data_IF_451500287944
#
_entry.id   IF_451500287944
#
_cell.length_a   1.000
_cell.length_b   1.000
_cell.length_c   1.000
_cell.angle_alpha   90.00
_cell.angle_beta   90.00
_cell.angle_gamma   90.00
#
_symmetry.space_group_name_H-M   'P 1'
#
loop_
_entity.id
_entity.type
_entity.pdbx_description
1 polymer ?
#
# COMPACT_ATOMS: atom_id res chain seq x y z
N UNK A 1 32.85 6.28 13.12
CA UNK A 1 31.58 6.09 12.82
C UNK A 1 30.51 5.25 12.44
N UNK A 2 29.72 5.40 13.05
CA UNK A 2 28.32 3.97 13.14
C UNK A 2 27.53 3.85 12.10
N UNK A 3 27.00 2.88 12.13
CA UNK A 3 25.28 2.74 10.82
C UNK A 3 24.44 3.22 11.24
N UNK A 4 23.65 4.20 10.95
CA UNK A 4 22.44 4.55 10.84
C UNK A 4 20.95 4.01 10.17
N UNK A 5 20.08 3.57 10.51
CA UNK A 5 18.89 3.13 9.36
C UNK A 5 18.33 4.49 8.86
N UNK A 6 18.15 4.13 7.23
CA UNK A 6 17.69 5.17 6.46
C UNK A 6 16.07 5.43 7.19
N UNK A 7 15.75 6.16 7.34
CA UNK A 7 14.07 6.37 7.14
C UNK A 7 13.54 6.02 5.88
N UNK A 8 12.62 5.19 5.81
CA UNK A 8 12.44 4.83 4.56
C UNK A 8 10.42 4.60 4.51
N UNK A 9 9.91 5.46 5.25
CA UNK A 9 8.39 5.75 5.72
C UNK A 9 7.56 5.94 4.18
N UNK A 10 6.90 5.38 4.13
CA UNK A 10 5.59 5.52 2.83
C UNK A 10 5.05 6.97 3.50
N UNK A 11 5.34 8.12 2.57
CA UNK A 11 4.68 9.53 2.98
C UNK A 11 3.19 9.48 1.52
N UNK A 12 2.27 9.35 2.44
CA UNK A 12 0.83 9.29 1.76
C UNK A 12 0.62 11.06 1.57
N UNK A 13 0.43 11.36 0.56
CA UNK A 13 0.08 13.23 0.76
C UNK A 13 -0.79 13.21 -0.05
N UNK A 14 -2.15 13.68 0.75
CA UNK A 14 -3.60 13.67 0.28
C UNK A 14 -4.39 15.26 1.05
N UNK A 15 -4.65 15.95 -0.07
CA UNK A 15 -5.52 16.75 0.51
C UNK A 15 -4.70 17.92 1.34
N UNK A 16 -3.07 18.04 1.11
CA UNK A 16 -2.66 18.99 1.54
C UNK A 16 -2.15 18.15 3.30
N UNK A 17 -2.57 17.11 3.61
CA UNK A 17 -2.14 16.42 4.59
C UNK A 17 -1.19 15.57 4.32
N UNK A 18 0.28 15.26 5.25
CA UNK A 18 1.30 14.19 4.72
C UNK A 18 0.76 13.43 5.98
N UNK A 19 0.56 12.37 5.79
CA UNK A 19 0.39 10.71 6.33
C UNK A 19 1.84 9.64 6.34
N UNK A 20 2.69 9.71 7.38
CA UNK A 20 3.59 8.75 7.23
C UNK A 20 3.54 7.31 7.35
N UNK A 21 4.00 6.34 6.47
CA UNK A 21 3.31 5.29 7.01
C UNK A 21 4.51 4.33 7.14
N UNK A 22 4.24 3.85 8.26
CA UNK A 22 5.40 2.30 8.53
C UNK A 22 5.10 1.07 7.58
N UNK A 23 6.16 1.21 6.70
CA UNK A 23 5.35 0.15 5.79
C UNK A 23 6.17 -1.37 6.51
N UNK A 24 5.29 -2.05 7.13
CA UNK A 24 5.10 -3.67 8.25
C UNK A 24 4.74 -4.16 7.74
N UNK A 25 4.24 -5.35 8.72
CA UNK A 25 3.72 -6.30 8.98
C UNK A 25 2.26 -5.37 9.50
N UNK A 26 2.10 -4.66 10.33
CA UNK A 26 1.02 -4.13 11.18
C UNK A 26 -0.19 -3.58 9.85
N UNK A 27 0.66 -2.75 8.94
CA UNK A 27 0.22 -2.13 7.80
C UNK A 27 -0.20 -2.89 7.11
N UNK A 28 0.14 -4.31 6.26
CA UNK A 28 -0.39 -5.37 5.79
C UNK A 28 -1.17 -6.02 6.43
N UNK A 29 -1.35 -6.38 7.39
CA UNK A 29 -2.62 -6.72 8.41
C UNK A 29 -3.54 -5.94 7.78
N UNK A 30 -3.62 -4.72 8.36
CA UNK A 30 -4.69 -3.67 7.80
C UNK A 30 -5.11 -3.58 6.68
N UNK A 31 -4.29 -3.66 5.49
CA UNK A 31 -4.97 -4.11 4.12
C UNK A 31 -5.50 -4.96 3.86
N UNK A 32 -5.04 -6.35 4.02
CA UNK A 32 -5.85 -6.97 4.49
C UNK A 32 -7.07 -7.37 5.14
N UNK A 33 -6.99 -6.81 6.33
CA UNK A 33 -8.34 -6.68 7.27
C UNK A 33 -9.39 -6.09 5.99
N UNK A 34 -9.05 -4.46 5.99
CA UNK A 34 -9.72 -3.97 4.50
C UNK A 34 -10.38 -4.84 3.24
N UNK A 35 -9.39 -5.07 2.93
CA UNK A 35 -9.59 -6.01 1.71
C UNK A 35 -10.50 -7.47 1.96
N UNK A 36 -10.66 -7.82 3.05
CA UNK A 36 -11.69 -8.71 3.88
C UNK A 36 -13.23 -7.87 4.21
N UNK A 37 -12.88 -6.64 4.39
CA UNK A 37 -14.39 -6.08 5.07
C UNK A 37 -14.70 -5.73 3.53
N UNK A 38 -14.66 -5.25 2.33
CA UNK A 38 -14.82 -4.59 1.09
C UNK A 38 -15.42 -5.64 0.82
N UNK A 39 -15.21 -6.54 0.93
CA UNK A 39 -15.76 -7.83 0.00
C UNK A 39 -16.90 -8.03 0.95
N UNK A 40 -16.97 -8.54 2.24
CA UNK A 40 -18.60 -8.68 2.82
C UNK A 40 -19.49 -7.36 2.39
N UNK A 41 -18.46 -6.29 2.71
CA UNK A 41 -19.67 -4.92 2.31
C UNK A 41 -20.02 -4.97 1.11
N UNK A 42 -18.92 -5.19 0.44
CA UNK A 42 -19.75 -5.18 -1.34
C UNK A 42 -21.11 -6.17 -1.87
N UNK A 43 -21.30 -7.68 -0.89
CA UNK A 43 -22.36 -8.70 -0.60
C UNK A 43 -23.41 -7.32 0.09
N UNK A 44 -23.21 -7.30 1.08
CA UNK A 44 -23.85 -5.96 1.54
C UNK A 44 -25.31 -5.29 1.09
N UNK A 45 -23.92 -4.56 0.17
CA UNK A 45 -24.62 -3.13 -0.44
C UNK A 45 -25.41 -3.64 -1.89
N UNK A 46 -24.58 -4.80 -2.16
CA UNK A 46 -25.69 -5.37 -3.57
C UNK A 46 -26.83 -6.21 -3.42
N UNK A 47 -27.32 -6.49 -2.23
CA UNK A 47 -28.18 -6.98 -1.94
C UNK A 47 -29.34 -6.22 -1.01
N UNK A 48 -29.20 -4.79 -1.01
CA UNK A 48 -29.73 -3.41 -0.16
C UNK A 48 -30.69 -2.99 -1.40
N UNK A 49 -31.96 -3.25 -1.04
CA UNK A 49 -33.11 -2.41 -1.88
C UNK A 49 -33.33 -0.77 -2.16
N UNK A 50 -32.29 -0.49 -1.09
CA UNK A 50 -31.86 1.18 -0.46
C UNK A 50 -30.64 1.65 -1.06
N UNK A 51 -30.92 2.34 -2.18
CA UNK A 51 -29.48 2.78 -3.01
C UNK A 51 -29.32 3.98 -1.86
N UNK A 52 -30.15 4.81 -1.57
CA UNK A 52 -29.65 5.82 -0.27
C UNK A 52 -29.07 5.56 1.30
N UNK A 53 -29.41 4.36 1.15
CA UNK A 53 -28.63 3.62 2.17
C UNK A 53 -27.35 2.65 1.87
N UNK A 54 -27.80 2.10 0.84
CA UNK A 54 -26.33 1.88 0.51
C UNK A 54 -25.16 2.71 0.08
N UNK A 55 -25.54 4.01 -0.32
CA UNK A 55 -23.90 5.11 -0.59
C UNK A 55 -23.55 5.56 1.09
N UNK A 56 -25.00 5.70 1.62
CA UNK A 56 -24.16 6.15 3.17
C UNK A 56 -23.63 5.32 3.95
N UNK A 57 -24.14 4.04 3.61
CA UNK A 57 -22.68 3.10 4.33
C UNK A 57 -21.86 2.96 3.53
N UNK A 58 -21.61 3.01 2.42
CA UNK A 58 -20.38 2.74 1.72
C UNK A 58 -19.51 3.84 1.88
N UNK A 59 -19.89 5.46 2.35
CA UNK A 59 -19.04 6.57 2.65
C UNK A 59 -18.66 6.08 4.18
N UNK A 60 -19.17 5.93 4.81
CA UNK A 60 -18.96 5.65 6.06
C UNK A 60 -17.91 4.65 6.25
N UNK A 61 -17.99 3.65 5.75
CA UNK A 61 -17.15 2.44 5.58
C UNK A 61 -15.86 3.03 4.85
N UNK A 62 -15.56 3.84 3.77
CA UNK A 62 -14.25 4.38 2.80
C UNK A 62 -13.70 5.31 4.08
N UNK A 63 -14.70 5.79 4.85
CA UNK A 63 -13.96 6.98 5.71
C UNK A 63 -13.06 6.21 6.90
N UNK A 64 -13.50 5.16 7.47
CA UNK A 64 -13.17 4.13 8.42
C UNK A 64 -12.41 3.48 7.78
N UNK A 65 -12.46 3.01 6.82
CA UNK A 65 -10.66 2.35 6.08
C UNK A 65 -9.76 3.18 5.92
N UNK A 66 -10.07 4.76 5.33
CA UNK A 66 -9.60 5.47 4.89
C UNK A 66 -8.57 5.86 6.47
N UNK A 67 -8.93 5.74 7.50
CA UNK A 67 -8.69 6.08 8.99
C UNK A 67 -7.77 4.67 9.40
N UNK A 68 -7.99 3.60 9.37
CA UNK A 68 -7.13 2.15 9.51
C UNK A 68 -6.11 2.14 8.78
N UNK A 69 -6.33 2.54 7.66
CA UNK A 69 -5.23 2.75 6.42
C UNK A 69 -4.21 3.45 6.69
N UNK A 70 -4.52 4.82 6.94
CA UNK A 70 -3.78 6.07 7.33
C UNK A 70 -3.15 5.46 8.70
N UNK A 71 -4.01 5.10 9.43
CA UNK A 71 -3.56 5.06 10.82
C UNK A 71 -3.06 5.80 11.41
N UNK A 72 -4.46 6.77 11.67
CA UNK A 72 -4.47 7.87 11.97
C UNK A 72 -6.14 8.01 12.17
N UNK A 73 -6.84 7.99 13.17
CA UNK A 73 -8.69 7.79 13.49
C UNK A 73 -9.32 9.80 13.43
N UNK A 74 -8.51 10.38 12.81
CA UNK A 74 -8.90 11.48 12.39
C UNK A 74 -8.77 11.91 10.49
N UNK A 75 -8.05 11.17 9.82
CA UNK A 75 -7.27 11.30 8.54
C UNK A 75 -8.23 11.47 7.53
N UNK A 76 -9.79 10.90 7.84
CA UNK A 76 -10.41 10.93 6.76
C UNK A 76 -11.09 12.79 7.26
N UNK A 77 -11.78 12.40 8.84
CA UNK A 77 -11.76 14.44 8.53
C UNK A 77 -11.17 15.28 8.29
N UNK A 78 -9.82 15.37 8.49
CA UNK A 78 -8.93 16.28 7.73
C UNK A 78 -8.76 16.29 6.40
N UNK A 79 -8.72 15.02 5.86
CA UNK A 79 -8.93 15.20 4.02
C UNK A 79 -10.22 15.60 3.70
N UNK A 80 -11.46 15.55 4.31
CA UNK A 80 -12.92 15.58 3.73
C UNK A 80 -13.41 17.21 4.48
N UNK A 81 -12.36 17.87 5.20
CA UNK A 81 -12.99 19.06 6.31
C UNK A 81 -13.42 20.25 5.24
N UNK A 82 -13.75 20.40 4.08
CA UNK A 82 -13.56 21.47 3.00
C UNK A 82 -14.56 20.75 1.84
N UNK A 83 -14.99 19.70 2.05
CA UNK A 83 -15.67 19.15 0.69
C UNK A 83 -17.50 18.62 1.34
N UNK A 84 -18.12 18.44 0.61
CA UNK A 84 -19.58 17.90 0.81
C UNK A 84 -19.20 15.91 0.09
N UNK A 85 -19.48 15.54 1.32
CA UNK A 85 -19.67 13.96 1.16
C UNK A 85 -19.88 13.57 0.09
N UNK A 86 -19.04 12.65 -0.61
CA UNK A 86 -19.48 12.47 -1.89
C UNK A 86 -18.90 10.68 -2.10
N UNK A 87 -19.65 9.85 -1.80
CA UNK A 87 -18.87 8.41 -2.65
C UNK A 87 -17.91 7.89 -3.41
N UNK A 88 -17.95 8.94 -4.52
CA UNK A 88 -16.62 8.91 -5.41
C UNK A 88 -15.30 9.58 -4.64
N UNK A 89 -15.60 10.54 -4.04
CA UNK A 89 -14.15 11.06 -3.24
C UNK A 89 -13.80 10.19 -2.48
N UNK A 90 -14.61 9.14 -1.91
CA UNK A 90 -14.02 8.45 -0.27
C UNK A 90 -13.27 7.52 -1.26
N UNK A 91 -13.71 6.68 -2.60
CA UNK A 91 -13.41 5.96 -3.21
C UNK A 91 -12.27 6.49 -3.94
N UNK A 92 -11.80 7.52 -4.38
CA UNK A 92 -10.59 7.98 -5.24
C UNK A 92 -9.79 8.43 -4.09
N UNK A 93 -9.89 8.53 -2.93
CA UNK A 93 -9.03 8.68 -1.24
C UNK A 93 -8.26 7.12 -1.47
N UNK A 94 -9.17 5.94 -1.59
CA UNK A 94 -9.02 4.68 -1.13
C UNK A 94 -7.57 4.10 -2.66
N UNK A 95 -8.44 4.45 -3.19
CA UNK A 95 -7.50 4.13 -4.59
C UNK A 95 -6.50 4.69 -4.94
N UNK A 96 -6.03 6.61 -4.54
CA UNK A 96 -4.94 6.92 -4.27
C UNK A 96 -3.94 6.88 -3.26
N UNK A 97 -4.16 5.92 -2.02
CA UNK A 97 -3.42 5.04 -0.97
C UNK A 97 -3.22 3.73 -1.73
N UNK A 98 -4.06 3.18 -2.47
CA UNK A 98 -3.42 2.10 -3.16
C UNK A 98 -2.09 1.85 -4.10
N UNK A 99 -2.54 2.71 -4.78
CA UNK A 99 -1.55 3.24 -5.68
C UNK A 99 -0.54 3.74 -5.22
N UNK A 100 -0.53 4.98 -4.15
CA UNK A 100 1.23 5.19 -3.45
C UNK A 100 1.57 3.69 -2.78
N UNK A 101 1.02 3.37 -2.43
CA UNK A 101 1.87 1.54 -1.38
C UNK A 101 2.26 0.94 -2.92
N UNK A 102 1.78 0.69 -3.87
CA UNK A 102 1.77 0.15 -5.26
C UNK A 102 2.97 0.71 -5.92
N UNK A 103 3.47 2.07 -5.75
CA UNK A 103 4.40 2.52 -6.21
C UNK A 103 5.83 2.53 -5.33
N UNK A 104 5.28 2.72 -3.84
CA UNK A 104 6.58 2.26 -2.69
C UNK A 104 7.10 0.64 -3.14
N UNK A 105 6.03 -0.36 -2.97
CA UNK A 105 6.65 -1.56 -3.60
C UNK A 105 7.35 -1.94 -4.49
N UNK A 106 6.54 -1.18 -5.59
CA UNK A 106 7.41 -1.58 -6.91
C UNK A 106 9.27 -0.80 -6.82
N UNK A 107 9.24 -0.22 -6.40
CA UNK A 107 10.65 0.80 -5.85
C UNK A 107 11.69 0.26 -4.28
N UNK A 108 11.12 -0.44 -3.83
CA UNK A 108 11.65 -0.05 -2.34
C UNK A 108 11.57 -2.00 -1.36
N UNK A 109 10.37 -2.46 -1.86
CA UNK A 109 10.66 -4.29 -2.14
C UNK A 109 11.51 -4.59 -3.54
N UNK A 110 11.21 -4.44 -4.76
CA UNK A 110 11.78 -4.97 -5.47
C UNK A 110 13.07 -4.57 -5.67
N UNK A 111 13.85 -3.49 -4.81
CA UNK A 111 15.50 -2.93 -4.59
C UNK A 111 15.32 -4.42 -3.80
N UNK A 112 14.69 -4.63 -2.49
CA UNK A 112 15.62 -5.63 -1.83
C UNK A 112 15.85 -7.09 -2.44
N UNK A 113 14.19 -7.35 -2.83
CA UNK A 113 14.18 -8.96 -3.87
C UNK A 113 15.13 -8.75 -4.70
N UNK A 114 15.55 -7.92 -5.75
CA UNK A 114 16.71 -7.86 -6.44
C UNK A 114 18.47 -7.94 -5.71
N UNK A 115 18.41 -7.07 -4.39
CA UNK A 115 19.82 -7.02 -4.06
C UNK A 115 19.93 -9.40 -3.59
N UNK A 116 18.20 -9.49 -2.89
CA UNK A 116 18.60 -11.03 -2.54
C UNK A 116 19.34 -12.20 -3.38
N UNK A 117 18.25 -11.92 -4.68
CA UNK A 117 19.02 -12.65 -5.89
C UNK A 117 19.99 -12.43 -6.76
N UNK A 118 20.60 -11.44 -6.13
CA UNK A 118 22.13 -10.81 -6.65
C UNK A 118 22.89 -11.74 -5.90
N UNK A 119 22.84 -11.85 -4.28
CA UNK A 119 23.73 -12.20 -3.69
C UNK A 119 23.18 -13.89 -3.28
N UNK A 120 21.94 -14.88 -3.69
CA UNK A 120 22.36 -15.83 -3.86
C UNK A 120 22.70 -16.61 -5.71
N UNK A 121 22.23 -15.97 -6.53
CA UNK A 121 22.84 -16.38 -8.12
C UNK A 121 24.15 -16.57 -7.42
N UNK A 122 25.28 -15.54 -7.38
CA UNK A 122 26.74 -15.40 -7.08
C UNK A 122 27.24 -16.41 -6.09
N UNK A 123 26.05 -16.78 -5.28
CA UNK A 123 27.05 -18.48 -4.76
C UNK A 123 26.75 -19.38 -5.74
N UNK A 124 26.34 -19.77 -6.67
CA UNK A 124 26.29 -20.88 -7.03
C UNK A 124 27.43 -21.14 -7.77
N UNK A 125 28.05 -22.34 -7.64
CA UNK A 125 29.54 -23.00 -8.09
C UNK A 125 29.42 -22.90 -9.02
N UNK A 126 28.26 -23.63 -10.03
CA UNK A 126 28.05 -23.67 -11.57
C UNK A 126 27.90 -22.40 -12.55
N UNK A 127 27.36 -21.44 -11.63
CA UNK A 127 28.04 -20.15 -12.39
C UNK A 127 29.38 -19.21 -12.92
N UNK A 128 30.27 -19.70 -11.27
CA UNK A 128 31.94 -19.16 -11.36
C UNK A 128 32.59 -20.19 -12.43
N UNK A 129 31.97 -21.25 -12.76
CA UNK A 129 33.10 -22.48 -13.88
C UNK A 129 32.89 -21.36 -15.24
N UNK A 130 31.53 -21.20 -15.46
CA UNK A 130 30.99 -21.01 -16.89
C UNK A 130 31.75 -19.33 -17.25
N UNK A 131 31.70 -18.70 -16.20
CA UNK A 131 32.69 -17.02 -16.00
C UNK A 131 33.66 -17.29 -16.41
N UNK A 132 34.35 -18.19 -16.19
CA UNK A 132 36.11 -18.90 -16.01
C UNK A 132 36.67 -19.59 -16.98
N UNK A 133 35.43 -20.32 -17.76
CA UNK A 133 35.76 -21.06 -18.84
C UNK A 133 35.12 -20.29 -20.36
N UNK A 134 34.57 -19.58 -20.28
CA UNK A 134 34.18 -18.56 -21.60
C UNK A 134 35.29 -17.58 -21.73
N UNK A 135 36.55 -17.31 -21.28
CA UNK A 135 37.04 -16.24 -21.61
C UNK A 135 38.64 -17.10 -22.36
N UNK A 136 38.16 -18.16 -22.79
CA UNK A 136 39.51 -18.54 -23.62
C UNK A 136 39.54 -19.26 -24.91
N UNK A 137 38.03 -18.88 -25.37
CA UNK A 137 37.64 -18.84 -27.14
C UNK A 137 37.45 -17.52 -27.87
N UNK A 138 38.59 -16.59 -27.64
CA UNK A 138 38.78 -15.69 -28.59
C UNK A 138 40.13 -15.13 -28.70
#
# INVERSE_FOLDING_TARGET
>A
MGFEFKKNDLEIKIAGNVFPIDYNEDFQNRCLEFSKKTMAMAEEIGNSSNDAEAVSKTCKYCKEATNTLLGDEKASEKIFANRQEKLTDCIDVISYIFEEVERYKNTEVNKIKNFAKKHTNSNNPQNRQQKRYGKKNR
#
